data_IF_592745194247
#
_entry.id   IF_592745194247
#
_cell.length_a   1.000
_cell.length_b   1.000
_cell.length_c   1.000
_cell.angle_alpha   90.00
_cell.angle_beta   90.00
_cell.angle_gamma   90.00
#
_symmetry.space_group_name_H-M   'P 1'
#
loop_
_entity.id
_entity.type
_entity.pdbx_description
1 polymer ?
#
# COMPACT_ATOMS: atom_id res chain seq x y z
N UNK A 1 -3.75 -2.01 27.38
CA UNK A 1 -3.49 -2.84 26.10
C UNK A 1 -2.51 -2.20 26.02
N UNK A 2 -1.26 -3.32 25.47
CA UNK A 2 -0.15 -3.25 25.34
C UNK A 2 0.18 -3.07 24.06
N UNK A 3 0.89 -2.31 23.70
CA UNK A 3 1.16 -2.19 22.12
C UNK A 3 2.38 -3.53 21.47
N UNK A 4 2.11 -4.09 20.74
CA UNK A 4 2.82 -5.27 20.05
C UNK A 4 4.31 -4.56 19.91
N UNK A 5 5.05 -5.56 20.67
CA UNK A 5 6.69 -5.51 20.87
C UNK A 5 7.01 -5.45 19.45
N UNK A 6 7.68 -5.07 18.99
CA UNK A 6 8.28 -4.63 17.94
C UNK A 6 9.29 -5.47 16.82
N UNK A 7 8.70 -6.96 17.12
CA UNK A 7 9.12 -8.17 16.13
C UNK A 7 8.36 -9.41 16.84
N UNK A 8 6.74 -9.26 16.58
CA UNK A 8 6.14 -9.97 16.30
C UNK A 8 4.95 -10.11 14.84
N UNK A 9 5.45 -10.80 13.88
CA UNK A 9 3.74 -10.28 13.13
C UNK A 9 2.97 -10.59 13.46
N UNK A 10 1.84 -9.85 13.18
CA UNK A 10 0.33 -10.27 13.47
C UNK A 10 0.02 -11.82 13.39
N UNK A 11 -0.68 -11.94 13.78
CA UNK A 11 -1.51 -13.01 14.14
C UNK A 11 -2.39 -13.34 13.29
N UNK A 12 -3.34 -12.64 12.78
CA UNK A 12 -4.03 -12.60 11.54
C UNK A 12 -3.89 -12.67 10.44
N UNK A 13 -2.40 -12.55 10.18
CA UNK A 13 -1.54 -13.10 8.89
C UNK A 13 -0.84 -14.63 8.58
N UNK A 14 -1.30 -14.84 7.59
CA UNK A 14 -0.89 -16.34 6.73
C UNK A 14 0.75 -16.61 7.65
N UNK A 15 1.11 -17.94 7.94
CA UNK A 15 2.52 -17.57 7.99
C UNK A 15 3.55 -17.19 7.55
N UNK A 16 3.17 -17.44 5.73
CA UNK A 16 4.08 -17.20 4.79
C UNK A 16 4.30 -16.15 4.65
N UNK A 17 3.21 -15.60 5.06
CA UNK A 17 2.99 -13.61 4.55
C UNK A 17 3.99 -13.46 5.76
N UNK A 18 3.55 -13.82 7.20
CA UNK A 18 4.48 -13.33 8.14
C UNK A 18 5.69 -13.43 8.23
N UNK A 19 6.40 -14.68 7.43
CA UNK A 19 7.55 -15.12 7.19
C UNK A 19 8.60 -13.50 6.09
N UNK A 20 7.32 -13.04 5.28
CA UNK A 20 7.81 -11.79 4.45
C UNK A 20 7.73 -10.94 5.32
N UNK A 21 6.81 -10.51 5.94
CA UNK A 21 7.58 -9.48 6.85
C UNK A 21 8.51 -9.71 7.95
N UNK A 22 8.77 -10.41 8.55
CA UNK A 22 10.27 -11.03 9.24
C UNK A 22 11.63 -11.02 7.99
N UNK A 23 11.28 -11.33 6.76
CA UNK A 23 12.78 -10.68 6.00
C UNK A 23 13.04 -9.42 6.35
N UNK A 24 14.60 -9.03 6.55
CA UNK A 24 15.22 -7.84 6.87
C UNK A 24 15.14 -6.72 6.02
N UNK A 25 14.27 -7.02 4.59
CA UNK A 25 14.71 -6.06 3.84
C UNK A 25 13.22 -5.89 2.62
N UNK A 26 12.26 -5.60 3.16
CA UNK A 26 10.73 -6.14 1.99
C UNK A 26 11.19 -5.04 0.80
N UNK A 27 11.62 -3.92 1.64
CA UNK A 27 11.74 -2.88 0.39
C UNK A 27 12.98 -3.14 -0.59
N UNK A 28 13.67 -3.76 -0.33
CA UNK A 28 14.52 -4.30 -1.44
C UNK A 28 14.66 -4.98 -2.44
N UNK A 29 13.13 -5.88 -2.10
CA UNK A 29 12.18 -6.98 -2.63
C UNK A 29 11.30 -6.77 -3.74
N UNK A 30 10.88 -4.83 -3.44
CA UNK A 30 9.79 -4.79 -4.24
C UNK A 30 9.91 -4.86 -6.02
N UNK A 31 8.51 -5.12 -6.23
CA UNK A 31 8.34 -5.76 -7.66
C UNK A 31 8.45 -4.27 -7.99
N UNK A 32 7.47 -3.23 -7.74
CA UNK A 32 7.54 -2.00 -7.81
C UNK A 32 7.71 -0.54 -7.27
N UNK A 33 8.29 0.61 -7.31
CA UNK A 33 8.79 1.51 -6.51
C UNK A 33 7.63 2.64 -6.34
N UNK A 34 7.43 3.41 -5.99
CA UNK A 34 6.45 4.53 -6.30
C UNK A 34 7.53 5.60 -5.13
N UNK A 35 7.84 6.79 -6.09
CA UNK A 35 8.43 7.94 -5.15
C UNK A 35 8.19 9.14 -5.84
N UNK A 36 7.62 10.29 -4.72
CA UNK A 36 7.37 11.45 -5.44
C UNK A 36 8.67 12.24 -6.11
N UNK A 37 9.65 12.18 -5.63
CA UNK A 37 11.13 12.75 -6.38
C UNK A 37 11.57 12.02 -7.41
N UNK A 38 10.71 11.06 -8.19
CA UNK A 38 11.13 10.54 -9.02
C UNK A 38 11.93 9.50 -9.19
N UNK A 39 12.75 9.44 -7.86
CA UNK A 39 13.98 8.49 -7.74
C UNK A 39 13.25 6.88 -7.72
N UNK A 40 11.66 6.74 -8.36
CA UNK A 40 11.18 5.28 -8.45
C UNK A 40 10.40 5.41 -10.04
N UNK A 41 9.80 4.18 -10.43
CA UNK A 41 9.13 3.87 -11.30
C UNK A 41 8.26 4.40 -11.69
N UNK A 42 7.19 4.89 -10.85
CA UNK A 42 6.07 6.24 -10.82
C UNK A 42 6.12 6.88 -9.88
N UNK A 43 5.12 7.97 -9.82
CA UNK A 43 5.14 9.15 -8.81
C UNK A 43 3.62 9.28 -7.89
N UNK A 44 2.59 8.60 -8.57
CA UNK A 44 1.83 8.03 -7.99
C UNK A 44 1.48 6.05 -7.59
N UNK A 45 0.72 6.23 -6.62
CA UNK A 45 0.27 4.91 -6.19
C UNK A 45 -1.06 4.47 -7.08
N UNK A 46 -1.92 5.44 -7.53
CA UNK A 46 -2.58 4.88 -8.69
C UNK A 46 -1.82 4.17 -10.22
N UNK A 47 -1.15 4.50 -10.16
CA UNK A 47 -0.24 4.43 -11.70
C UNK A 47 0.47 3.39 -11.62
N UNK A 48 0.84 2.94 -10.24
CA UNK A 48 1.63 2.13 -9.86
C UNK A 48 0.66 0.37 -9.47
N UNK A 49 -0.47 1.05 -9.21
CA UNK A 49 -1.54 0.10 -9.51
C UNK A 49 -2.39 -0.74 -10.68
N UNK A 50 -2.00 0.55 -11.62
CA UNK A 50 -2.16 0.16 -13.04
C UNK A 50 -1.63 -1.35 -13.38
N UNK A 51 -0.03 -1.30 -13.28
CA UNK A 51 0.99 -2.26 -13.73
C UNK A 51 0.97 -3.42 -13.23
N UNK A 52 0.26 -3.51 -11.58
CA UNK A 52 -0.32 -5.41 -11.30
C UNK A 52 -0.96 -6.19 -12.44
N UNK A 53 0.14 -6.76 -12.22
CA UNK A 53 -1.63 -8.08 -13.07
C UNK A 53 -2.78 -8.59 -12.47
N UNK A 54 -3.78 -8.84 -13.88
CA UNK A 54 -4.87 -9.29 -12.73
C UNK A 54 -4.91 -10.35 -12.67
N UNK A 55 -5.52 -11.02 -11.71
CA UNK A 55 -5.57 -11.88 -10.64
C UNK A 55 -4.67 -12.99 -10.70
N UNK A 56 -3.37 -12.32 -10.38
CA UNK A 56 -2.19 -12.74 -9.98
C UNK A 56 -2.41 -13.77 -8.66
N UNK A 57 -1.74 -14.97 -9.05
CA UNK A 57 -1.38 -15.87 -7.86
C UNK A 57 0.04 -15.42 -7.00
N UNK A 58 0.53 -14.98 -7.63
CA UNK A 58 1.87 -14.50 -7.06
C UNK A 58 1.70 -13.08 -6.50
N UNK A 59 2.67 -12.71 -5.21
CA UNK A 59 2.25 -11.48 -4.50
C UNK A 59 3.28 -10.50 -5.10
N UNK A 60 2.28 -9.62 -5.21
CA UNK A 60 3.10 -7.99 -5.93
C UNK A 60 3.51 -7.18 -5.18
N UNK A 61 4.81 -7.14 -4.22
CA UNK A 61 5.26 -6.24 -3.46
C UNK A 61 5.89 -4.46 -4.38
N UNK A 62 4.65 -3.18 -3.45
CA UNK A 62 4.19 -2.05 -3.99
C UNK A 62 5.69 -1.25 -3.03
N UNK A 63 6.41 -0.86 -2.95
CA UNK A 63 7.06 -0.02 -2.31
C UNK A 63 7.07 1.75 -2.41
N UNK A 64 6.36 2.42 -1.22
CA UNK A 64 6.20 3.45 -1.28
C UNK A 64 6.75 4.46 -0.46
N UNK A 65 7.60 5.55 -1.09
CA UNK A 65 8.94 6.29 -0.54
C UNK A 65 8.14 7.02 0.21
N UNK A 66 8.85 7.88 1.78
CA UNK A 66 8.53 8.52 1.88
C UNK A 66 7.77 10.35 1.17
N UNK A 67 7.06 10.84 1.51
CA UNK A 67 6.08 11.73 1.26
C UNK A 67 4.78 11.32 1.33
N UNK A 68 3.99 12.84 1.12
CA UNK A 68 2.59 12.79 1.38
C UNK A 68 1.85 12.66 -0.09
N UNK A 69 1.02 11.58 -0.26
CA UNK A 69 0.07 11.59 -2.02
C UNK A 69 -0.88 11.89 -1.59
N UNK A 70 -1.25 12.79 -2.37
CA UNK A 70 -2.43 13.41 -2.01
C UNK A 70 -3.36 12.83 -3.78
N UNK A 71 -4.15 11.67 -3.10
CA UNK A 71 -4.94 10.51 -4.04
C UNK A 71 -5.88 9.93 -3.44
N UNK A 72 -6.83 9.55 -4.65
CA UNK A 72 -7.73 8.11 -3.81
C UNK A 72 -7.47 7.38 -4.36
N UNK A 73 -6.89 6.09 -3.70
CA UNK A 73 -6.16 5.27 -4.20
C UNK A 73 -7.81 4.09 -4.32
N UNK A 74 -7.80 3.38 -5.50
CA UNK A 74 -8.49 2.51 -5.82
C UNK A 74 -7.74 0.92 -6.09
N UNK A 75 -7.93 -0.21 -5.02
CA UNK A 75 -7.23 -1.53 -5.79
C UNK A 75 -8.21 -2.15 -6.23
N UNK A 76 -8.48 -1.81 -7.54
CA UNK A 76 -9.76 -2.91 -8.57
C UNK A 76 -9.84 -4.39 -7.87
N UNK A 77 -10.78 -4.79 -8.08
CA UNK A 77 -11.42 -6.39 -7.68
C UNK A 77 -10.52 -7.44 -8.19
N UNK A 78 -10.06 -7.13 -9.46
CA UNK A 78 -9.15 -7.83 -10.17
C UNK A 78 -7.64 -7.48 -9.71
N UNK A 79 -6.76 -6.64 -9.04
CA UNK A 79 -5.61 -6.52 -8.36
C UNK A 79 -5.75 -7.41 -7.50
N UNK A 80 -5.10 -9.15 -7.58
CA UNK A 80 -4.79 -10.18 -6.47
C UNK A 80 -4.05 -9.74 -5.65
N UNK A 81 -3.87 -10.18 -4.52
CA UNK A 81 -2.57 -10.36 -3.87
C UNK A 81 -1.10 -9.21 -3.81
N UNK A 82 -1.94 -7.70 -3.74
CA UNK A 82 -0.99 -6.62 -3.35
C UNK A 82 -0.61 -6.74 -2.38
N UNK A 83 1.03 -6.09 -1.51
CA UNK A 83 1.32 -5.81 -0.90
C UNK A 83 1.73 -4.24 -0.75
N UNK A 84 1.43 -3.00 -0.60
CA UNK A 84 2.11 -2.32 0.03
C UNK A 84 3.20 -1.76 1.23
N UNK A 85 4.13 -1.07 0.97
CA UNK A 85 5.15 -1.22 2.02
C UNK A 85 5.82 0.34 2.43
N UNK A 86 5.48 1.28 3.38
CA UNK A 86 6.07 2.51 3.57
C UNK A 86 7.47 2.87 3.93
N UNK A 87 8.52 3.87 3.72
CA UNK A 87 9.16 3.91 4.76
C UNK A 87 9.26 4.05 5.96
N UNK A 88 7.87 4.31 6.18
CA UNK A 88 7.26 4.22 7.88
C UNK A 88 5.73 5.16 7.95
N UNK A 89 5.06 4.23 9.07
CA UNK A 89 4.01 5.15 9.61
C UNK A 89 3.56 7.05 9.08
N UNK A 90 4.85 7.61 9.95
CA UNK A 90 4.66 9.07 9.80
C UNK A 90 5.49 9.66 8.27
N UNK A 91 6.35 8.59 7.84
CA UNK A 91 6.93 8.90 6.74
C UNK A 91 5.88 8.79 5.54
N UNK A 92 5.17 7.98 5.27
CA UNK A 92 4.19 7.77 3.86
C UNK A 92 3.19 7.86 4.35
N UNK A 93 2.66 8.90 4.02
CA UNK A 93 1.20 9.67 3.79
C UNK A 93 0.06 9.21 3.21
N UNK A 94 -0.88 8.86 2.47
CA UNK A 94 -1.68 8.93 1.74
C UNK A 94 -2.93 9.51 2.42
N UNK A 95 -3.12 10.69 1.39
CA UNK A 95 -4.38 12.18 1.95
C UNK A 95 -5.32 12.17 0.68
N UNK A 96 -6.54 12.14 1.31
CA UNK A 96 -8.00 13.07 0.01
C UNK A 96 -8.95 13.34 1.18
N UNK A 97 -9.72 14.10 0.36
CA UNK A 97 -10.71 14.83 0.60
C UNK A 97 -12.29 14.58 0.46
N UNK A 98 -12.35 13.60 -0.22
CA UNK A 98 -13.68 13.39 -0.26
C UNK A 98 -14.77 12.82 0.72
N UNK A 99 -15.93 13.58 0.18
CA UNK A 99 -16.69 13.54 1.68
C UNK A 99 -18.67 13.36 1.15
N UNK A 100 -19.01 12.89 2.13
CA UNK A 100 -20.57 12.98 1.64
C UNK A 100 -21.38 14.29 1.60
N UNK A 101 -20.83 15.92 2.19
CA UNK A 101 -21.20 16.91 1.83
C UNK A 101 -21.20 17.09 0.71
N UNK A 102 -20.12 17.20 0.13
CA UNK A 102 -19.65 17.49 -1.29
C UNK A 102 -20.21 16.39 -2.76
N UNK A 103 -21.32 15.62 -1.87
CA UNK A 103 -22.17 14.96 -3.05
C UNK A 103 -21.34 13.23 -3.20
N UNK A 104 -19.95 12.97 -2.78
CA UNK A 104 -19.84 11.56 -2.95
C UNK A 104 -20.05 10.57 -1.93
N UNK A 105 -20.72 9.54 -2.23
CA UNK A 105 -21.38 8.65 -1.42
C UNK A 105 -20.74 7.93 -0.30
N UNK A 106 -20.72 7.75 1.03
CA UNK A 106 -19.75 6.81 1.76
C UNK A 106 -19.19 5.61 1.73
N UNK A 107 -19.59 5.20 0.86
CA UNK A 107 -18.55 4.02 0.03
C UNK A 107 -17.40 4.14 -0.61
N UNK A 108 -17.91 5.57 -1.55
CA UNK A 108 -16.82 6.21 -2.63
C UNK A 108 -16.27 7.17 -1.45
N UNK A 109 -15.72 7.78 -0.39
CA UNK A 109 -15.25 8.66 0.13
C UNK A 109 -13.94 8.14 0.63
N UNK A 110 -13.55 7.02 0.60
CA UNK A 110 -12.33 6.13 1.18
C UNK A 110 -11.18 6.57 0.71
N UNK A 111 -9.82 7.07 1.11
CA UNK A 111 -8.84 7.79 0.37
C UNK A 111 -8.06 6.60 0.10
N UNK A 112 -8.24 5.53 0.84
CA UNK A 112 -7.31 4.19 0.27
C UNK A 112 -8.40 3.24 0.08
N UNK A 113 -9.08 2.29 -0.54
CA UNK A 113 -10.17 1.22 -0.58
C UNK A 113 -9.67 0.42 -1.59
N UNK A 114 -10.70 -0.66 -2.43
CA UNK A 114 -11.26 -1.45 -2.98
C UNK A 114 -12.22 -1.56 -3.95
#
# INVERSE_FOLDING_TARGET
MSLPHHNEAPAWLPSKDRRLLLTEDLRKKADIVVAKDGSGKYKKISDALKHVPDKSNKRTVIYVKKGIYYENVRVEKTKWNVMMIGDGMTSTVVSANLNFVDGTPTFSTATFGK
#
